data_IF_358248836629
#
_entry.id   IF_358248836629
#
_cell.length_a   1.000
_cell.length_b   1.000
_cell.length_c   1.000
_cell.angle_alpha   90.00
_cell.angle_beta   90.00
_cell.angle_gamma   90.00
#
_symmetry.space_group_name_H-M   'P 1'
#
loop_
_entity.id
_entity.type
_entity.pdbx_description
1 polymer ?
#
# COMPACT_ATOMS: atom_id res chain seq x y z
N UNK A 1 -9.94 36.16 5.49
CA UNK A 1 -10.59 35.01 5.25
C UNK A 1 -9.71 33.94 6.80
N UNK A 2 -10.37 33.09 6.89
CA UNK A 2 -9.33 32.33 7.81
C UNK A 2 -8.76 31.30 6.83
N UNK A 3 -7.95 30.85 7.09
CA UNK A 3 -6.95 29.82 6.34
C UNK A 3 -7.26 28.27 6.33
N UNK A 4 -7.84 27.58 5.42
CA UNK A 4 -8.76 26.14 5.64
C UNK A 4 -7.74 25.39 6.47
N UNK A 5 -8.56 24.90 7.69
CA UNK A 5 -7.50 24.20 8.66
C UNK A 5 -7.36 22.70 7.44
N UNK A 6 -6.44 22.27 7.24
CA UNK A 6 -6.59 20.96 6.90
C UNK A 6 -6.49 19.82 8.02
N UNK A 7 -7.79 18.69 7.83
CA UNK A 7 -7.87 17.60 8.47
C UNK A 7 -6.61 17.49 9.19
N UNK A 8 -6.57 17.13 10.48
CA UNK A 8 -5.16 16.19 11.36
C UNK A 8 -5.97 15.28 11.74
N UNK A 9 -5.36 14.39 11.09
CA UNK A 9 -5.44 12.75 12.34
C UNK A 9 -5.76 12.97 13.66
N UNK A 10 -6.64 12.48 14.38
CA UNK A 10 -6.08 11.88 15.39
C UNK A 10 -5.42 10.94 16.09
N UNK A 11 -4.25 11.45 17.53
CA UNK A 11 -3.45 10.38 17.61
C UNK A 11 -3.60 9.05 17.71
N UNK A 12 -4.54 8.71 18.47
CA UNK A 12 -5.26 6.99 18.30
C UNK A 12 -5.20 6.47 17.28
N UNK A 13 -6.10 7.46 15.88
CA UNK A 13 -6.24 6.89 15.06
C UNK A 13 -4.58 7.09 13.68
N UNK A 14 -4.32 7.87 14.33
CA UNK A 14 -2.95 7.19 13.51
C UNK A 14 -1.48 5.85 14.16
N UNK A 15 -2.13 6.09 15.31
CA UNK A 15 -1.25 4.62 16.02
C UNK A 15 -2.24 3.35 15.59
N UNK A 16 -3.65 3.48 15.86
CA UNK A 16 -4.06 1.99 15.27
C UNK A 16 -3.82 2.16 13.79
N UNK A 17 -3.97 2.97 12.72
CA UNK A 17 -3.16 2.92 11.38
C UNK A 17 -1.91 2.38 11.21
N UNK A 18 -1.17 2.93 12.46
CA UNK A 18 0.51 1.92 12.31
C UNK A 18 0.31 0.64 12.13
N UNK A 19 -0.45 0.74 12.82
CA UNK A 19 -0.47 -0.91 13.27
C UNK A 19 -1.42 -1.74 12.18
N UNK A 20 -1.98 -1.27 11.91
CA UNK A 20 -2.86 -1.84 11.02
C UNK A 20 -1.55 -1.92 9.25
N UNK A 21 -0.62 -0.96 9.38
CA UNK A 21 -0.26 -0.59 8.08
C UNK A 21 0.81 -1.42 8.27
N UNK A 22 1.82 -1.70 9.28
CA UNK A 22 2.53 -3.40 9.91
C UNK A 22 1.82 -4.68 9.54
N UNK A 23 0.56 -4.44 10.25
CA UNK A 23 -0.14 -6.39 9.77
C UNK A 23 -0.56 -6.19 8.23
N UNK A 24 -0.53 -5.28 7.30
CA UNK A 24 -1.14 -5.30 6.15
C UNK A 24 0.56 -5.83 5.21
N UNK A 25 1.66 -5.09 6.15
CA UNK A 25 3.02 -5.47 4.87
C UNK A 25 2.97 -7.20 5.73
N UNK A 26 3.07 -7.59 7.04
CA UNK A 26 3.06 -8.45 7.21
C UNK A 26 2.16 -9.73 6.27
N UNK A 27 0.81 -9.52 6.16
CA UNK A 27 -0.05 -10.01 5.32
C UNK A 27 0.25 -10.56 4.07
N UNK A 28 0.77 -9.08 3.58
CA UNK A 28 1.13 -8.95 2.15
C UNK A 28 2.62 -9.49 1.67
N UNK A 29 3.90 -9.41 2.30
CA UNK A 29 4.78 -10.24 1.84
C UNK A 29 4.89 -11.28 1.35
N UNK A 30 4.20 -12.38 2.31
CA UNK A 30 4.03 -13.49 2.02
C UNK A 30 3.13 -14.43 1.21
N UNK A 31 2.10 -13.65 1.16
CA UNK A 31 1.07 -13.66 -0.45
C UNK A 31 1.70 -13.16 -1.38
N UNK A 32 2.36 -12.72 -1.63
CA UNK A 32 3.19 -12.35 -2.97
C UNK A 32 3.79 -13.47 -3.36
N UNK A 33 4.87 -13.95 -2.17
CA UNK A 33 5.24 -15.32 -2.51
C UNK A 33 6.99 -14.59 -2.49
N UNK A 34 7.94 -15.98 -2.79
CA UNK A 34 9.21 -15.45 -3.04
C UNK A 34 9.90 -14.71 -4.32
N UNK A 35 10.64 -14.07 -3.74
CA UNK A 35 11.19 -12.51 -5.27
C UNK A 35 11.40 -11.67 -4.83
N UNK A 36 11.84 -10.73 -5.72
CA UNK A 36 12.46 -9.42 -5.59
C UNK A 36 10.73 -8.86 -6.40
N UNK A 37 10.19 -7.83 -5.41
CA UNK A 37 8.90 -7.35 -5.56
C UNK A 37 9.51 -5.67 -5.35
N UNK A 38 8.93 -4.56 -6.47
CA UNK A 38 8.28 -3.30 -6.21
C UNK A 38 6.95 -2.99 -5.90
N UNK A 39 7.17 -2.43 -4.25
CA UNK A 39 5.90 -2.20 -3.94
C UNK A 39 5.53 -0.76 -4.08
N UNK A 40 4.79 -0.06 -4.68
CA UNK A 40 4.71 1.20 -4.81
C UNK A 40 3.02 1.56 -4.35
N UNK A 41 3.17 2.91 -3.96
CA UNK A 41 1.54 3.15 -3.49
C UNK A 41 1.47 4.74 -4.04
N UNK A 42 0.75 5.16 -4.69
CA UNK A 42 0.09 6.08 -5.08
C UNK A 42 -1.60 6.47 -4.00
N UNK A 43 -1.04 7.54 -3.16
CA UNK A 43 -2.14 8.35 -2.66
C UNK A 43 -2.58 9.87 -3.24
N UNK A 44 -4.31 9.63 -3.40
CA UNK A 44 -4.68 11.05 -4.06
C UNK A 44 -5.37 11.79 -2.21
N UNK A 45 -4.68 12.92 -1.68
CA UNK A 45 -4.84 13.72 -0.57
C UNK A 45 -6.18 14.48 -0.98
N UNK A 46 -7.12 15.06 0.57
CA UNK A 46 -8.15 15.62 0.39
C UNK A 46 -7.88 17.07 0.00
N UNK A 47 -7.26 17.65 -0.31
CA UNK A 47 -6.65 18.62 -0.51
C UNK A 47 -6.59 18.61 -2.09
N UNK A 48 -6.60 17.06 -3.21
CA UNK A 48 -5.95 17.04 -4.38
C UNK A 48 -4.64 16.83 -4.92
N UNK A 49 -3.98 16.84 -3.66
CA UNK A 49 -2.39 16.44 -4.02
C UNK A 49 -1.95 15.36 -3.87
N UNK A 50 -1.22 14.65 -4.83
CA UNK A 50 -1.06 13.03 -4.88
C UNK A 50 0.54 12.98 -4.58
N UNK A 51 0.35 11.76 -3.80
CA UNK A 51 1.85 11.39 -3.56
C UNK A 51 1.83 10.01 -3.52
N UNK A 52 3.14 9.50 -3.83
CA UNK A 52 3.75 8.45 -4.11
C UNK A 52 5.20 8.20 -3.34
N UNK A 53 5.27 6.98 -2.88
CA UNK A 53 6.19 6.05 -2.40
C UNK A 53 6.48 4.54 -3.13
N UNK A 54 7.81 4.35 -3.27
CA UNK A 54 8.15 2.64 -3.83
C UNK A 54 8.93 2.26 -2.76
N UNK A 55 8.85 0.95 -2.65
CA UNK A 55 9.46 0.08 -1.58
C UNK A 55 10.13 -1.64 -2.43
N UNK A 56 11.08 -1.61 -2.57
CA UNK A 56 11.73 -2.72 -3.13
C UNK A 56 12.07 -3.78 -2.28
N UNK A 57 11.65 -5.09 -2.05
CA UNK A 57 11.58 -6.24 -1.22
C UNK A 57 12.19 -7.53 -1.62
N UNK A 58 12.99 -7.98 -1.44
CA UNK A 58 13.05 -9.13 -1.75
C UNK A 58 12.40 -10.23 -0.18
N UNK A 59 11.53 -11.28 -1.08
CA UNK A 59 11.18 -12.26 -0.37
C UNK A 59 11.62 -13.26 -0.19
N UNK A 60 12.02 -13.97 0.67
CA UNK A 60 12.80 -15.46 1.25
C UNK A 60 11.80 -16.51 2.18
N UNK A 61 12.11 -17.35 1.95
CA UNK A 61 11.19 -18.37 2.63
C UNK A 61 11.77 -17.88 4.54
N UNK A 62 11.18 -17.53 5.15
CA UNK A 62 10.57 -16.74 6.42
C UNK A 62 11.37 -15.77 6.66
N UNK A 63 11.38 -14.84 5.96
CA UNK A 63 12.16 -13.54 5.76
C UNK A 63 11.77 -12.46 4.61
N UNK A 64 12.28 -11.37 4.63
CA UNK A 64 12.23 -10.48 3.27
C UNK A 64 13.20 -9.47 3.74
N UNK A 65 13.87 -9.04 2.81
CA UNK A 65 14.64 -7.70 3.39
C UNK A 65 14.46 -6.76 2.17
N UNK A 66 14.24 -5.43 3.45
CA UNK A 66 14.23 -3.98 1.89
C UNK A 66 15.57 -3.37 1.40
N UNK A 67 15.75 -2.90 0.53
CA UNK A 67 16.59 -2.64 -0.05
C UNK A 67 16.74 -0.94 0.06
N UNK A 68 15.64 -0.16 0.24
CA UNK A 68 15.87 0.66 0.32
C UNK A 68 16.42 1.78 1.91
N UNK A 69 16.65 3.06 1.85
CA UNK A 69 16.72 3.37 3.00
C UNK A 69 16.20 3.30 3.87
N UNK A 70 16.28 3.83 5.12
CA UNK A 70 15.67 4.10 6.34
C UNK A 70 14.71 5.24 6.41
N UNK A 71 15.03 6.51 5.29
CA UNK A 71 14.20 7.03 4.88
C UNK A 71 13.24 7.10 4.28
N UNK A 72 13.53 6.32 3.02
CA UNK A 72 12.42 6.17 1.97
C UNK A 72 11.63 4.84 2.27
N UNK A 73 12.14 3.90 3.42
CA UNK A 73 10.99 2.82 3.76
C UNK A 73 9.98 3.61 4.87
N UNK A 74 10.40 4.28 5.89
CA UNK A 74 9.45 5.35 6.79
C UNK A 74 8.79 6.39 5.89
N UNK A 75 9.23 6.77 4.86
CA UNK A 75 8.15 7.36 3.98
C UNK A 75 6.85 6.55 3.51
N UNK A 76 7.17 5.43 2.66
CA UNK A 76 6.17 4.71 2.48
C UNK A 76 5.54 4.35 3.61
N UNK A 77 6.17 3.86 5.01
CA UNK A 77 5.21 3.35 5.90
C UNK A 77 4.47 4.58 5.98
N UNK A 78 4.67 5.42 6.23
CA UNK A 78 3.77 7.00 6.55
C UNK A 78 2.86 7.08 5.68
N UNK A 79 3.14 6.71 4.14
CA UNK A 79 2.18 6.86 3.28
C UNK A 79 0.85 5.63 3.66
N UNK A 80 1.69 4.90 3.55
CA UNK A 80 0.57 3.51 4.03
C UNK A 80 -0.45 3.57 5.24
N UNK A 81 0.23 4.23 6.34
CA UNK A 81 -0.44 4.29 7.09
C UNK A 81 -1.42 5.52 7.39
N UNK A 82 -0.90 6.91 6.48
CA UNK A 82 -2.66 7.64 6.38
C UNK A 82 -3.40 7.33 5.46
N UNK A 83 -3.14 6.61 4.14
CA UNK A 83 -3.96 6.05 3.48
C UNK A 83 -4.97 4.83 4.56
N UNK A 84 -4.69 4.18 4.92
CA UNK A 84 -5.41 2.93 6.11
C UNK A 84 -5.72 3.79 7.23
N UNK A 85 -5.37 5.05 7.62
CA UNK A 85 -6.40 5.96 8.26
C UNK A 85 -7.03 7.19 8.00
N UNK A 86 -7.23 7.17 6.53
CA UNK A 86 -8.12 8.06 5.31
C UNK A 86 -8.59 9.27 5.77
N UNK A 87 -8.90 9.82 6.88
CA UNK A 87 -8.63 10.99 7.09
C UNK A 87 -8.03 12.45 6.62
N UNK A 88 -7.15 12.17 5.97
CA UNK A 88 -6.32 13.12 5.13
C UNK A 88 -6.48 12.45 3.37
N UNK A 89 -6.76 10.92 3.41
CA UNK A 89 -6.40 10.36 1.78
C UNK A 89 -7.65 9.95 1.20
N UNK A 90 -8.01 10.83 0.15
CA UNK A 90 -9.24 10.64 -0.33
C UNK A 90 -9.37 9.22 -1.13
N UNK A 91 -8.17 8.72 -1.80
CA UNK A 91 -8.11 7.75 -2.21
C UNK A 91 -6.93 7.45 -2.60
N UNK A 92 -6.70 5.79 -2.37
CA UNK A 92 -5.12 5.46 -2.38
C UNK A 92 -5.14 4.01 -2.97
N UNK A 93 -3.97 3.48 -4.25
CA UNK A 93 -3.97 2.21 -4.60
C UNK A 93 -2.55 1.79 -4.16
N UNK A 94 -2.15 0.61 -3.64
CA UNK A 94 -0.90 0.08 -3.92
C UNK A 94 -0.80 -1.49 -4.82
N UNK A 95 0.18 -0.82 -5.50
CA UNK A 95 0.60 -2.29 -6.48
C UNK A 95 1.89 -3.42 -6.28
N UNK A 96 1.89 -3.73 -6.34
CA UNK A 96 3.13 -4.42 -6.49
C UNK A 96 3.45 -4.91 -7.12
N UNK A 97 4.82 -4.63 -8.16
CA UNK A 97 5.08 -5.51 -9.32
C UNK A 97 6.28 -6.32 -8.96
N UNK A 98 6.22 -7.78 -9.87
CA UNK A 98 7.31 -8.60 -9.36
C UNK A 98 8.16 -8.59 -10.58
N UNK A 99 9.33 -8.51 -10.70
CA UNK A 99 10.32 -9.15 -11.88
C UNK A 99 10.88 -10.21 -11.63
N UNK A 100 9.82 -11.54 -12.84
CA UNK A 100 10.07 -12.74 -12.57
C UNK A 100 10.83 -13.27 -14.29
N UNK A 101 10.39 -14.25 -14.74
CA UNK A 101 9.81 -14.63 -16.11
C UNK A 101 8.78 -13.53 -17.08
N UNK A 102 9.04 -12.16 -16.59
CA UNK A 102 8.15 -11.43 -16.94
C UNK A 102 7.75 -10.36 -15.88
N UNK A 103 6.89 -8.87 -16.32
CA UNK A 103 6.37 -8.40 -14.82
C UNK A 103 5.16 -8.76 -14.90
N UNK A 104 5.21 -8.75 -13.68
CA UNK A 104 3.94 -9.55 -12.85
C UNK A 104 2.98 -8.58 -12.14
N UNK A 105 1.69 -7.40 -12.10
CA UNK A 105 1.37 -6.38 -11.26
C UNK A 105 0.13 -7.08 -10.64
N UNK A 106 0.17 -6.81 -9.34
CA UNK A 106 -1.17 -7.35 -8.54
C UNK A 106 -1.20 -6.05 -7.35
N UNK A 107 -2.41 -5.31 -7.39
CA UNK A 107 -3.18 -4.61 -6.78
C UNK A 107 -4.03 -4.17 -6.00
N UNK A 108 -4.05 -3.19 -5.15
CA UNK A 108 -5.15 -3.59 -3.90
C UNK A 108 -5.55 -1.74 -3.90
N UNK A 109 -6.90 -1.61 -4.06
CA UNK A 109 -7.17 -0.30 -3.13
C UNK A 109 -6.93 -0.58 -1.61
N UNK A 110 -7.06 0.88 -1.05
CA UNK A 110 -7.57 1.06 -0.04
C UNK A 110 -8.15 1.74 0.75
N UNK A 111 -9.01 1.09 1.11
CA UNK A 111 -10.85 1.71 1.50
C UNK A 111 -10.66 0.62 3.17
N UNK A 112 -11.65 1.58 3.91
CA UNK A 112 -12.01 1.17 5.01
C UNK A 112 -11.17 0.48 6.18
N UNK A 113 -10.17 0.93 6.02
CA UNK A 113 -8.77 0.81 6.65
C UNK A 113 -7.89 -0.48 6.38
N UNK A 114 -8.19 -0.83 5.03
CA UNK A 114 -7.80 -2.03 4.61
C UNK A 114 -7.52 -2.67 3.36
N UNK A 115 -6.28 -3.39 2.94
CA UNK A 115 -6.05 -3.34 1.68
C UNK A 115 -7.43 -4.68 0.80
N UNK A 116 -7.73 -3.95 -0.49
CA UNK A 116 -8.92 -5.04 -1.29
C UNK A 116 -8.59 -4.89 -2.34
N UNK A 117 -8.45 -6.34 -3.00
CA UNK A 117 -8.14 -6.61 -4.29
C UNK A 117 -8.39 -5.87 -5.43
N UNK A 118 -8.19 -5.09 -6.19
CA UNK A 118 -8.27 -4.07 -7.31
C UNK A 118 -8.94 -5.09 -8.22
N UNK A 119 -9.56 -4.78 -9.45
CA UNK A 119 -9.88 -5.42 -10.87
C UNK A 119 -9.44 -5.41 -11.36
N UNK A 120 -8.70 -6.18 -12.46
CA UNK A 120 -7.50 -6.35 -13.31
C UNK A 120 -8.04 -5.28 -14.44
N UNK A 121 -8.54 -4.49 -14.22
CA UNK A 121 -9.25 -3.56 -15.66
C UNK A 121 -8.83 -2.14 -15.11
N UNK A 122 -8.84 -2.07 -13.38
CA UNK A 122 -8.83 -0.21 -12.62
C UNK A 122 -6.97 -1.06 -12.39
N UNK A 123 -6.66 -1.81 -12.08
CA UNK A 123 -5.10 -1.76 -12.01
C UNK A 123 -4.42 -1.64 -13.33
N UNK A 124 -4.87 -1.92 -14.73
CA UNK A 124 -4.44 -1.65 -16.12
C UNK A 124 -4.51 -0.11 -16.21
N UNK A 125 -5.46 0.82 -15.56
CA UNK A 125 -5.37 2.20 -15.66
C UNK A 125 -4.30 2.60 -14.73
N UNK A 126 -4.79 2.52 -13.97
CA UNK A 126 -3.46 2.33 -12.43
C UNK A 126 -2.15 2.50 -12.71
N UNK A 127 -1.64 1.29 -13.44
CA UNK A 127 -0.29 0.67 -13.66
C UNK A 127 0.64 2.03 -14.77
N UNK A 128 -1.07 2.38 -15.52
CA UNK A 128 -0.35 3.50 -16.90
C UNK A 128 0.50 4.83 -16.01
N UNK A 129 -0.12 4.89 -14.90
CA UNK A 129 0.11 6.29 -13.85
C UNK A 129 1.73 5.91 -13.13
N UNK A 130 1.88 4.37 -12.76
CA UNK A 130 3.27 4.16 -12.28
C UNK A 130 4.31 3.75 -13.01
N UNK A 131 4.00 4.43 -14.19
CA UNK A 131 5.37 4.53 -15.48
C UNK A 131 6.26 3.31 -15.47
N UNK A 132 5.66 1.81 -15.38
CA UNK A 132 6.27 0.52 -15.80
C UNK A 132 7.21 0.76 -17.05
N UNK A 133 7.74 0.36 -16.92
CA UNK A 133 9.17 0.81 -18.26
C UNK A 133 8.96 0.21 -19.05
N UNK A 134 8.75 -1.12 -18.77
CA UNK A 134 8.03 -1.59 -20.04
C UNK A 134 6.62 -2.39 -20.09
N UNK A 135 5.68 -1.61 -20.08
CA UNK A 135 4.35 -1.89 -19.99
C UNK A 135 4.09 -2.50 -21.00
N UNK A 136 4.56 -3.06 -22.05
CA UNK A 136 4.37 -3.62 -22.93
C UNK A 136 4.64 -5.68 -22.68
N UNK A 137 5.19 -6.08 -21.63
CA UNK A 137 5.49 -6.90 -21.08
C UNK A 137 4.66 -7.14 -20.10
N UNK A 138 4.13 -6.13 -18.97
CA UNK A 138 3.07 -6.20 -17.93
C UNK A 138 1.79 -7.02 -17.64
N UNK A 139 2.17 -8.13 -17.13
CA UNK A 139 1.10 -9.08 -17.16
C UNK A 139 0.29 -8.90 -15.73
N UNK A 140 -1.25 -8.10 -15.75
CA UNK A 140 -1.91 -7.91 -14.46
C UNK A 140 -2.27 -9.11 -14.10
N UNK A 141 -1.99 -9.63 -12.78
CA UNK A 141 -2.88 -10.49 -12.01
C UNK A 141 -4.09 -10.39 -11.03
N UNK A 142 -4.57 -11.22 -10.75
CA UNK A 142 -5.53 -11.00 -9.80
C UNK A 142 -4.71 -10.36 -8.31
N UNK A 143 -5.13 -9.99 -7.48
CA UNK A 143 -4.39 -9.67 -6.31
C UNK A 143 -4.59 -10.63 -5.26
N UNK A 144 -3.83 -11.17 -4.60
CA UNK A 144 -4.67 -11.89 -3.20
C UNK A 144 -5.14 -11.18 -2.31
N UNK A 145 -6.24 -11.99 -1.45
CA UNK A 145 -7.04 -11.50 -0.70
C UNK A 145 -6.05 -11.56 0.37
N UNK A 146 -6.07 -10.30 1.41
CA UNK A 146 -5.67 -10.41 2.49
C UNK A 146 -6.47 -10.28 3.48
N UNK A 147 -6.27 -10.99 4.09
CA UNK A 147 -7.44 -11.37 5.94
C UNK A 147 -6.29 -10.64 6.95
N UNK A 148 -7.47 -9.23 7.02
CA UNK A 148 -7.67 -8.55 8.39
C UNK A 148 -7.30 -8.96 9.47
N UNK A 149 -6.18 -8.60 10.34
CA UNK A 149 -6.52 -9.58 11.81
C UNK A 149 -7.76 -8.86 12.53
N UNK A 150 -8.65 -9.90 13.14
CA UNK A 150 -9.58 -9.38 13.88
C UNK A 150 -9.16 -8.74 14.57
N UNK A 151 -9.81 -7.51 14.95
CA UNK A 151 -9.81 -6.70 16.30
C UNK A 151 -10.00 -7.47 17.23
N UNK A 152 -9.28 -7.90 18.18
CA UNK A 152 -9.77 -8.36 19.71
C UNK A 152 -10.41 -7.23 20.29
N UNK A 153 -11.70 -7.16 20.17
CA UNK A 153 -12.08 -5.90 20.92
C UNK A 153 -12.18 -6.08 22.72
N UNK A 154 -10.64 -5.63 22.85
CA UNK A 154 -10.98 -5.34 24.59
C UNK A 154 -11.82 -5.01 24.72
N UNK A 155 -12.76 -5.76 25.33
CA UNK A 155 -13.77 -5.73 25.73
C UNK A 155 -13.29 -4.90 27.74
N UNK A 156 -13.48 -3.07 27.44
CA UNK A 156 -13.35 -2.81 28.72
C UNK A 156 -14.22 -3.46 29.58
N UNK A 157 -13.81 -3.62 30.98
CA UNK A 157 -14.62 -3.97 31.69
C UNK A 157 -14.06 -3.27 33.88
#
# INVERSE_FOLDING_TARGET
MPEPQLPRPDDAATASAMGRALHALTALLPALGEGSHELSINAERTDGTEMRASLYVTVEPGSWRVHNSPEEYVHFFVLLTFALEHSTVRDAVLVATTANAGIHACGWDVRNGWLHPMDTSELQEAAAAFSVPDAASLVVCHAPVLHRPHQTAEKHS
#
